data_IF_398206117867
#
_entry.id   IF_398206117867
#
_cell.length_a   1.000
_cell.length_b   1.000
_cell.length_c   1.000
_cell.angle_alpha   90.00
_cell.angle_beta   90.00
_cell.angle_gamma   90.00
#
_symmetry.space_group_name_H-M   'P 1'
#
loop_
_entity.id
_entity.type
_entity.pdbx_description
1 polymer ?
#
# COMPACT_ATOMS: atom_id res chain seq x y z
N UNK A 1 29.88 -4.99 3.52
CA UNK A 1 28.78 -4.26 3.24
C UNK A 1 28.53 -3.84 1.98
N UNK A 2 27.47 -4.49 1.13
CA UNK A 2 27.45 -4.90 -0.26
C UNK A 2 26.81 -3.23 -1.10
N UNK A 3 27.76 -3.62 -2.39
CA UNK A 3 27.21 -2.36 -3.47
C UNK A 3 25.85 -2.10 -3.21
N UNK A 4 25.07 -3.18 -3.28
CA UNK A 4 24.27 -3.35 -3.84
C UNK A 4 23.11 -1.96 -2.72
N UNK A 5 23.54 -2.13 -1.36
CA UNK A 5 23.20 -1.15 -0.42
C UNK A 5 22.88 0.17 -0.86
N UNK A 6 23.70 0.99 -1.65
CA UNK A 6 24.62 2.23 -2.35
C UNK A 6 23.46 2.66 -2.99
N UNK A 7 22.29 1.49 -4.11
CA UNK A 7 21.96 1.79 -5.63
C UNK A 7 20.64 2.03 -5.11
N UNK A 8 20.02 1.51 -3.98
CA UNK A 8 18.54 2.07 -3.26
C UNK A 8 17.47 1.00 -3.93
N UNK A 9 18.34 -0.45 -4.79
CA UNK A 9 17.58 -1.33 -4.47
C UNK A 9 17.07 -2.23 -3.97
N UNK A 10 17.06 -2.10 -2.66
CA UNK A 10 16.72 -2.86 -1.25
C UNK A 10 16.52 -2.17 -0.23
N UNK A 11 15.54 -1.06 0.00
CA UNK A 11 15.12 0.24 1.05
C UNK A 11 14.65 -1.14 1.62
N UNK A 12 14.72 -1.03 3.08
CA UNK A 12 14.25 -1.89 4.03
C UNK A 12 12.96 -1.56 4.47
N UNK A 13 12.41 -2.26 5.32
CA UNK A 13 11.05 -1.57 6.12
C UNK A 13 10.99 -1.09 7.09
N UNK A 14 12.34 -0.79 7.78
CA UNK A 14 12.60 0.39 8.30
C UNK A 14 13.03 1.96 7.34
N UNK A 15 13.57 1.69 6.64
CA UNK A 15 14.32 2.86 5.58
C UNK A 15 13.26 3.31 5.16
N UNK A 16 11.60 2.58 4.59
CA UNK A 16 11.08 3.03 4.08
C UNK A 16 9.63 3.84 5.01
N UNK A 17 10.23 2.99 6.64
CA UNK A 17 9.70 3.66 7.33
C UNK A 17 9.78 5.23 7.81
N UNK A 18 10.91 4.87 7.77
CA UNK A 18 12.08 6.36 7.96
C UNK A 18 11.70 7.44 6.93
N UNK A 19 11.69 6.94 6.28
CA UNK A 19 11.12 8.19 4.48
C UNK A 19 10.13 8.74 5.37
N UNK A 20 9.07 7.69 5.27
CA UNK A 20 7.28 8.07 5.84
C UNK A 20 7.69 8.98 7.00
N UNK A 21 8.53 8.93 7.59
CA UNK A 21 8.39 9.44 9.14
C UNK A 21 8.72 11.07 8.81
N UNK A 22 9.50 11.42 8.45
CA UNK A 22 9.95 12.60 7.43
C UNK A 22 8.50 13.57 6.86
N UNK A 23 7.61 12.85 6.90
CA UNK A 23 6.34 13.98 6.40
C UNK A 23 5.72 14.30 7.92
N UNK A 24 5.48 16.16 7.84
CA UNK A 24 5.08 16.48 8.79
C UNK A 24 3.47 15.51 9.31
N UNK A 25 3.65 15.78 10.97
CA UNK A 25 2.36 15.20 11.36
C UNK A 25 1.17 15.36 11.21
N UNK A 26 0.57 14.61 11.26
CA UNK A 26 -0.98 14.99 10.46
C UNK A 26 -1.07 14.30 9.40
N UNK A 27 -0.03 14.22 8.69
CA UNK A 27 -0.17 14.06 7.00
C UNK A 27 -0.73 12.12 6.48
N UNK A 28 -0.92 11.72 5.46
CA UNK A 28 -0.84 10.27 5.68
C UNK A 28 0.29 9.61 5.56
N UNK A 29 0.89 10.31 5.37
CA UNK A 29 2.79 9.51 5.10
C UNK A 29 2.86 9.31 6.89
N UNK A 30 2.96 10.63 7.33
CA UNK A 30 3.19 10.05 8.73
C UNK A 30 2.48 9.11 9.40
N UNK A 31 1.22 9.03 8.77
CA UNK A 31 0.67 8.03 9.77
C UNK A 31 0.57 6.60 9.47
N UNK A 32 1.18 6.52 7.88
CA UNK A 32 1.83 4.78 7.42
C UNK A 32 3.01 4.60 8.06
N UNK A 33 3.80 5.88 8.67
CA UNK A 33 5.02 5.36 8.83
C UNK A 33 5.00 4.90 10.27
N UNK A 34 3.89 5.00 11.10
CA UNK A 34 3.57 4.27 12.24
C UNK A 34 2.85 2.82 12.45
N UNK A 35 2.55 2.29 10.97
CA UNK A 35 1.62 1.26 10.55
C UNK A 35 2.70 0.03 10.00
N UNK A 36 2.60 -1.11 10.79
CA UNK A 36 3.40 -2.38 10.00
C UNK A 36 2.97 -2.79 8.50
N UNK A 37 3.95 -2.96 8.46
CA UNK A 37 4.20 -3.97 6.91
C UNK A 37 2.96 -4.91 6.96
N UNK A 38 2.05 -5.54 6.52
CA UNK A 38 1.33 -6.73 6.77
C UNK A 38 0.62 -7.74 5.35
N UNK A 39 1.60 -7.02 4.33
CA UNK A 39 1.17 -7.67 3.15
C UNK A 39 2.95 -7.50 2.36
N UNK A 40 3.56 -8.82 2.57
CA UNK A 40 4.84 -8.79 2.09
C UNK A 40 4.32 -9.36 0.68
N UNK A 41 4.12 -9.32 -0.70
CA UNK A 41 4.07 -9.82 -1.97
C UNK A 41 3.49 -8.80 -2.80
N UNK A 42 3.20 -9.81 -3.89
CA UNK A 42 2.59 -9.30 -4.92
C UNK A 42 0.86 -8.40 -4.28
N UNK A 43 0.63 -7.54 -4.79
CA UNK A 43 -0.70 -7.08 -4.30
C UNK A 43 -2.04 -6.96 -5.12
N UNK A 44 -1.40 -7.20 -6.44
CA UNK A 44 -2.27 -7.22 -7.53
C UNK A 44 -3.42 -8.74 -7.02
N UNK A 45 -4.77 -8.24 -7.44
CA UNK A 45 -5.90 -9.56 -7.03
C UNK A 45 -6.16 -9.70 -5.69
N UNK A 46 -5.94 -9.24 -5.15
CA UNK A 46 -6.20 -9.24 -3.43
C UNK A 46 -7.46 -8.55 -3.00
N UNK A 47 -7.69 -9.29 -1.92
CA UNK A 47 -8.79 -8.41 -1.32
C UNK A 47 -8.23 -7.83 -0.18
N UNK A 48 -7.75 -6.37 0.01
CA UNK A 48 -7.21 -5.62 0.91
C UNK A 48 -8.09 -4.38 1.55
N UNK A 49 -8.19 -4.36 3.04
CA UNK A 49 -9.29 -3.33 3.77
C UNK A 49 -7.82 -2.41 3.94
N UNK A 50 -8.22 -0.83 3.08
CA UNK A 50 -7.94 0.03 3.99
C UNK A 50 -7.37 0.54 4.90
N UNK A 51 -5.98 0.90 5.70
CA UNK A 51 -5.97 1.19 6.90
C UNK A 51 -6.46 2.44 7.43
N UNK A 52 -8.30 2.73 7.30
CA UNK A 52 -8.44 4.27 7.38
C UNK A 52 -9.19 3.91 8.79
N UNK A 53 -8.52 4.01 9.72
CA UNK A 53 -8.63 4.22 11.07
C UNK A 53 -8.08 5.44 11.70
N UNK A 54 -8.45 5.90 12.93
CA UNK A 54 -7.66 6.69 13.85
C UNK A 54 -6.67 6.95 14.07
N UNK A 55 -5.50 7.44 13.84
CA UNK A 55 -5.59 9.46 13.91
C UNK A 55 -6.00 9.71 12.19
N UNK A 56 -5.86 8.69 11.41
CA UNK A 56 -5.79 9.35 9.81
C UNK A 56 -7.60 9.86 9.48
N UNK A 57 -8.40 9.45 10.09
CA UNK A 57 -9.94 9.94 9.77
C UNK A 57 -10.39 10.17 11.41
N UNK A 58 -11.39 11.08 11.27
CA UNK A 58 -12.23 11.24 12.03
C UNK A 58 -13.04 10.14 13.06
N UNK A 59 -13.61 9.49 11.53
CA UNK A 59 -14.52 8.23 11.79
C UNK A 59 -13.64 6.89 11.19
N UNK A 60 -14.15 5.81 11.67
CA UNK A 60 -13.38 4.51 11.33
C UNK A 60 -14.09 4.61 10.27
N UNK A 61 -13.50 3.64 9.25
CA UNK A 61 -14.04 3.33 7.80
C UNK A 61 -13.21 2.27 7.07
N UNK A 62 -14.44 1.44 6.80
CA UNK A 62 -13.96 -0.06 6.15
C UNK A 62 -13.98 -0.05 5.24
N UNK A 63 -12.90 0.60 4.06
CA UNK A 63 -12.93 0.17 2.78
C UNK A 63 -12.01 -0.63 1.87
N UNK A 64 -12.68 -1.53 1.53
CA UNK A 64 -12.43 -2.85 0.79
C UNK A 64 -12.06 -2.89 -0.88
N UNK A 65 -10.73 -2.91 -1.42
CA UNK A 65 -10.30 -2.74 -2.55
C UNK A 65 -9.52 -3.97 -3.15
N UNK A 66 -9.79 -4.20 -4.43
CA UNK A 66 -9.07 -4.98 -5.31
C UNK A 66 -7.74 -3.84 -6.46
N UNK A 67 -6.36 -4.25 -6.02
CA UNK A 67 -5.21 -3.62 -7.32
C UNK A 67 -5.53 -4.35 -8.13
N UNK A 68 -5.81 -3.91 -9.35
CA UNK A 68 -5.79 -4.06 -10.66
C UNK A 68 -4.76 -3.94 -11.48
N UNK A 69 -4.04 -2.58 -11.30
CA UNK A 69 -3.00 -1.99 -12.61
C UNK A 69 -2.11 -1.12 -11.58
N UNK A 70 -0.67 -1.23 -11.46
CA UNK A 70 0.28 -0.60 -10.55
C UNK A 70 0.43 0.13 -12.05
N UNK A 71 0.54 1.69 -10.93
CA UNK A 71 1.30 2.76 -11.78
C UNK A 71 2.28 2.89 -11.19
N UNK A 72 3.76 2.58 -11.76
CA UNK A 72 4.72 3.11 -11.75
C UNK A 72 5.21 5.03 -11.22
N UNK A 73 5.84 5.52 -10.25
CA UNK A 73 5.85 6.15 -10.07
C UNK A 73 7.03 7.20 -11.21
N UNK A 74 7.03 8.71 -12.01
CA UNK A 74 8.00 8.76 -12.21
C UNK A 74 9.06 8.86 -12.11
N UNK A 75 9.66 7.61 -12.62
CA UNK A 75 11.59 7.98 -12.80
C UNK A 75 12.23 9.06 -13.76
N UNK A 76 13.08 9.77 -12.84
CA UNK A 76 14.11 10.39 -13.86
C UNK A 76 14.40 9.82 -14.98
N UNK A 77 14.19 10.68 -16.23
CA UNK A 77 15.41 9.79 -17.47
C UNK A 77 16.68 9.12 -17.07
N UNK A 78 17.01 7.69 -17.02
CA UNK A 78 17.71 7.10 -17.35
C UNK A 78 18.24 6.33 -15.76
N UNK A 79 16.88 6.06 -15.09
CA UNK A 79 16.58 5.20 -14.11
C UNK A 79 16.30 3.76 -14.36
N UNK A 80 17.10 2.82 -14.37
CA UNK A 80 16.72 1.34 -15.06
C UNK A 80 15.28 1.13 -14.17
N UNK A 81 14.63 0.47 -14.47
CA UNK A 81 12.93 0.07 -14.42
C UNK A 81 13.00 -1.25 -13.11
N UNK A 82 12.77 -0.69 -11.84
CA UNK A 82 13.42 -1.79 -10.87
C UNK A 82 12.03 -3.03 -11.44
N UNK A 83 12.21 -4.26 -11.34
CA UNK A 83 11.71 -5.83 -11.62
C UNK A 83 10.45 -5.50 -10.54
N UNK A 84 9.15 -5.97 -11.47
CA UNK A 84 8.04 -6.35 -9.95
C UNK A 84 8.43 -7.36 -9.54
N UNK A 85 7.55 -7.56 -7.93
CA UNK A 85 7.33 -6.83 -7.35
C UNK A 85 8.26 -5.75 -6.71
N UNK A 86 8.06 -4.77 -6.63
CA UNK A 86 8.98 -3.75 -6.05
C UNK A 86 8.99 -3.59 -4.36
N UNK A 87 9.67 -4.49 -4.04
CA UNK A 87 10.32 -4.16 -2.29
C UNK A 87 9.77 -2.77 -1.86
N UNK A 88 10.29 -2.00 -2.62
CA UNK A 88 9.91 -0.61 -2.32
C UNK A 88 8.53 -0.45 -2.57
N UNK A 89 7.72 -0.16 -1.18
CA UNK A 89 6.10 0.30 -1.38
C UNK A 89 6.22 1.39 -1.96
N UNK A 90 6.92 1.65 -2.96
CA UNK A 90 6.61 3.34 -4.05
C UNK A 90 5.70 2.39 -5.06
N UNK A 91 5.17 3.73 -5.51
CA UNK A 91 3.99 3.74 -6.65
C UNK A 91 2.77 3.55 -6.01
N UNK A 92 1.68 3.58 -7.03
CA UNK A 92 0.65 3.28 -6.71
C UNK A 92 -0.49 2.41 -7.75
N UNK A 93 -1.57 1.81 -6.74
CA UNK A 93 -2.16 0.74 -7.64
C UNK A 93 -3.76 1.60 -8.16
N UNK A 94 -4.07 1.16 -9.28
CA UNK A 94 -5.31 1.45 -9.80
C UNK A 94 -6.60 0.52 -9.16
N UNK A 95 -7.38 0.75 -7.97
CA UNK A 95 -8.09 -0.40 -7.34
C UNK A 95 -9.49 -0.24 -7.39
N UNK A 96 -10.31 -1.21 -7.92
CA UNK A 96 -11.33 -1.49 -7.61
C UNK A 96 -12.63 -1.69 -5.90
N UNK A 97 -13.10 -0.54 -6.12
CA UNK A 97 -13.40 -0.70 -4.60
C UNK A 97 -14.83 -1.73 -4.77
N UNK A 98 -14.59 -2.62 -3.85
CA UNK A 98 -15.27 -3.82 -3.61
C UNK A 98 -16.57 -3.58 -2.20
N UNK A 99 -15.76 -3.15 -1.30
CA UNK A 99 -16.65 -2.74 -0.47
C UNK A 99 -16.40 -1.37 0.18
N UNK A 100 -17.30 -0.33 0.65
CA UNK A 100 -17.28 0.74 1.28
C UNK A 100 -18.36 1.42 2.02
N UNK A 101 -18.11 1.59 3.47
CA UNK A 101 -18.97 2.13 3.92
C UNK A 101 -18.44 4.46 4.23
N UNK A 102 -17.51 4.49 3.33
CA UNK A 102 -16.85 5.81 3.21
C UNK A 102 -17.31 6.72 2.44
N UNK A 103 -18.49 8.01 2.47
CA UNK A 103 -19.57 8.40 1.70
C UNK A 103 -18.47 8.51 0.11
N UNK A 104 -17.55 9.32 0.40
CA UNK A 104 -16.50 9.43 -0.90
C UNK A 104 -15.79 8.49 -1.78
N UNK A 105 -16.10 6.97 -1.51
CA UNK A 105 -15.76 6.09 -2.26
C UNK A 105 -17.10 4.98 -2.16
N UNK A 106 -18.37 5.37 -2.82
CA UNK A 106 -19.13 4.10 -3.15
C UNK A 106 -18.84 2.86 -4.20
N UNK A 107 -19.33 2.15 -3.58
CA UNK A 107 -19.25 0.53 -4.39
C UNK A 107 -19.55 0.89 -5.97
N UNK A 108 -19.21 0.33 -6.90
CA UNK A 108 -20.09 -0.20 -8.04
C UNK A 108 -19.23 0.53 -9.60
N UNK A 109 -18.47 0.24 -9.38
CA UNK A 109 -16.97 0.58 -10.39
C UNK A 109 -16.21 1.60 -10.63
N UNK A 110 -16.21 2.85 -9.32
CA UNK A 110 -15.40 3.20 -9.29
C UNK A 110 -14.10 2.94 -8.84
N UNK A 111 -13.20 3.39 -9.55
CA UNK A 111 -11.46 2.92 -9.55
C UNK A 111 -10.73 4.59 -8.64
N UNK A 112 -10.34 3.75 -7.61
CA UNK A 112 -9.53 4.66 -6.88
C UNK A 112 -8.11 4.26 -7.17
N UNK A 113 -7.14 5.63 -6.72
CA UNK A 113 -5.70 5.08 -6.96
C UNK A 113 -5.17 5.32 -5.16
N UNK A 114 -4.51 4.32 -4.76
CA UNK A 114 -3.99 4.08 -3.96
C UNK A 114 -2.38 3.74 -3.57
N UNK A 115 -1.44 4.41 -2.64
CA UNK A 115 -0.16 4.25 -2.98
C UNK A 115 0.12 2.82 -2.30
N UNK A 116 1.06 2.05 -2.86
CA UNK A 116 1.69 0.81 -2.89
C UNK A 116 1.90 0.69 -1.07
N UNK A 117 2.56 1.53 -0.22
CA UNK A 117 2.62 1.88 0.83
C UNK A 117 1.38 1.80 1.44
N UNK A 118 0.12 2.27 1.44
CA UNK A 118 -0.82 2.02 2.17
C UNK A 118 -1.31 0.78 2.36
N UNK A 119 -1.59 0.01 0.28
CA UNK A 119 -1.90 -1.40 0.72
C UNK A 119 -1.09 -2.96 0.89
N UNK A 120 0.40 -1.94 1.86
CA UNK A 120 1.32 -2.88 2.10
C UNK A 120 0.78 -3.61 3.44
N UNK A 121 0.27 -2.36 4.19
CA UNK A 121 -0.06 -1.94 5.87
C UNK A 121 -1.67 -1.91 5.83
N UNK A 122 -2.18 -2.38 4.75
CA UNK A 122 -3.66 -3.04 4.84
C UNK A 122 -3.63 -4.55 5.42
N UNK A 123 -4.99 -4.85 5.72
CA UNK A 123 -5.47 -6.17 6.21
C UNK A 123 -5.99 -7.07 4.92
N UNK A 124 -5.27 -7.76 4.29
CA UNK A 124 -5.36 -9.15 3.67
C UNK A 124 -7.34 -9.21 4.27
N UNK A 125 -7.87 -9.31 3.33
CA UNK A 125 -9.17 -10.06 3.59
C UNK A 125 -9.39 -11.39 2.89
N UNK A 126 -9.28 -12.61 3.87
CA UNK A 126 -9.19 -14.43 2.96
C UNK A 126 -10.72 -14.37 2.68
N UNK A 127 -11.55 -14.16 1.60
CA UNK A 127 -12.74 -14.69 1.25
C UNK A 127 -12.91 -16.57 1.76
N UNK A 128 -11.80 -17.20 2.16
CA UNK A 128 -11.81 -18.82 3.04
C UNK A 128 -12.39 -18.32 4.42
N UNK A 129 -14.00 -18.56 4.24
CA UNK A 129 -14.30 -19.62 5.64
C UNK A 129 -13.39 -20.79 5.55
N UNK A 130 -12.65 -20.91 5.51
CA UNK A 130 -11.95 -22.61 4.95
C UNK A 130 -10.43 -22.06 5.31
N UNK A 131 -10.28 -22.98 6.62
CA UNK A 131 -9.16 -23.13 7.17
C UNK A 131 -8.20 -23.78 6.59
N UNK A 132 -7.08 -22.72 5.89
CA UNK A 132 -5.69 -23.36 5.28
C UNK A 132 -5.06 -24.18 6.27
N UNK A 133 -4.82 -25.31 6.83
CA UNK A 133 -4.26 -26.08 7.38
C UNK A 133 -3.18 -26.23 6.39
N UNK A 134 -1.65 -25.94 6.69
CA UNK A 134 -0.42 -27.08 6.11
C UNK A 134 0.58 -26.71 7.10
#
# INVERSE_FOLDING_TARGET
MSFLSRIGIIETAEQEQARLAQAPEGSINHYLSTLPVTIEGWLKDLLVELPWQQPRTDQSYRVIVVPIEFRKDLLPEGVEEEPLPRRRHSGSWTCAVVFSNHPSYPVGGYRIVVPAAELARGRRIDLAGVPTQA
#
